data_IF_156905698733
#
_entry.id   IF_156905698733
#
_cell.length_a   1.000
_cell.length_b   1.000
_cell.length_c   1.000
_cell.angle_alpha   90.00
_cell.angle_beta   90.00
_cell.angle_gamma   90.00
#
_symmetry.space_group_name_H-M   'P 1'
#
loop_
_entity.id
_entity.type
_entity.pdbx_description
1 polymer ?
#
# COMPACT_ATOMS: atom_id res chain seq x y z
N UNK A 1 -19.32 -5.92 -4.39
CA UNK A 1 -20.00 -7.64 -4.18
C UNK A 1 -18.30 -8.07 -4.06
N UNK A 2 -18.14 -9.29 -3.36
CA UNK A 2 -17.05 -10.22 -3.80
C UNK A 2 -16.47 -10.20 -5.21
N UNK A 3 -17.77 -10.63 -5.92
CA UNK A 3 -17.36 -10.62 -7.34
C UNK A 3 -16.84 -10.02 -7.95
N UNK A 4 -16.99 -8.42 -7.76
CA UNK A 4 -16.52 -7.17 -7.90
C UNK A 4 -15.05 -7.12 -7.70
N UNK A 5 -14.96 -7.31 -6.15
CA UNK A 5 -13.79 -7.23 -5.96
C UNK A 5 -12.55 -7.99 -6.40
N UNK A 6 -12.75 -9.62 -6.53
CA UNK A 6 -12.25 -10.50 -7.27
C UNK A 6 -11.81 -10.03 -9.20
N UNK A 7 -13.11 -9.52 -9.50
CA UNK A 7 -12.66 -8.96 -10.99
C UNK A 7 -11.49 -8.15 -10.90
N UNK A 8 -11.61 -7.03 -9.72
CA UNK A 8 -11.16 -5.73 -9.82
C UNK A 8 -9.67 -6.43 -9.52
N UNK A 9 -9.22 -7.50 -8.94
CA UNK A 9 -7.87 -8.10 -8.20
C UNK A 9 -7.53 -8.26 -9.78
N UNK A 10 -8.06 -9.10 -10.41
CA UNK A 10 -7.74 -10.48 -11.35
C UNK A 10 -6.98 -9.58 -12.39
N UNK A 11 -7.83 -8.04 -12.80
CA UNK A 11 -7.76 -6.80 -13.60
C UNK A 11 -6.52 -6.56 -13.32
N UNK A 12 -6.46 -6.15 -12.28
CA UNK A 12 -4.80 -5.28 -11.55
C UNK A 12 -3.77 -6.51 -11.82
N UNK A 13 -3.77 -7.77 -11.44
CA UNK A 13 -2.83 -8.68 -11.88
C UNK A 13 -2.40 -8.56 -13.17
N UNK A 14 -3.21 -8.75 -14.09
CA UNK A 14 -2.91 -9.04 -15.41
C UNK A 14 -2.55 -7.46 -16.14
N UNK A 15 -2.64 -6.68 -15.52
CA UNK A 15 -2.29 -5.13 -15.94
C UNK A 15 -0.78 -5.09 -15.23
N UNK A 16 -0.25 -5.58 -13.98
CA UNK A 16 0.82 -5.96 -13.32
C UNK A 16 2.18 -6.64 -14.28
N UNK A 17 1.55 -7.75 -14.84
CA UNK A 17 1.80 -8.80 -15.61
C UNK A 17 1.98 -10.39 -14.80
N UNK A 18 1.90 -11.19 -15.31
CA UNK A 18 2.19 -12.93 -14.49
C UNK A 18 3.61 -12.53 -13.21
N UNK A 19 4.46 -11.69 -13.45
CA UNK A 19 5.82 -12.04 -12.71
C UNK A 19 5.79 -10.56 -11.94
N UNK A 20 4.60 -9.88 -12.01
CA UNK A 20 4.50 -8.49 -11.57
C UNK A 20 6.11 -7.35 -11.30
N UNK A 21 7.01 -7.22 -12.35
CA UNK A 21 8.14 -7.63 -12.32
C UNK A 21 8.66 -6.15 -12.84
N UNK A 22 7.05 -5.03 -12.86
CA UNK A 22 7.13 -3.78 -13.66
C UNK A 22 6.45 -2.61 -12.40
N UNK A 23 6.61 -2.92 -11.22
CA UNK A 23 5.61 -2.07 -10.32
C UNK A 23 7.34 -1.07 -10.35
N UNK A 24 6.97 0.07 -10.99
CA UNK A 24 7.89 1.08 -10.74
C UNK A 24 7.90 1.95 -9.39
N UNK A 25 8.97 2.38 -8.79
CA UNK A 25 9.01 2.98 -7.87
C UNK A 25 9.91 4.48 -7.99
N UNK A 26 9.97 5.22 -7.16
CA UNK A 26 10.79 6.49 -6.57
C UNK A 26 11.23 6.51 -5.04
N UNK A 27 12.74 6.64 -4.92
CA UNK A 27 12.70 6.78 -3.22
C UNK A 27 12.68 8.68 -3.58
N UNK A 28 11.66 8.55 -2.57
CA UNK A 28 11.21 10.95 -2.38
C UNK A 28 12.23 10.64 -1.18
N UNK A 29 12.59 9.59 0.16
CA UNK A 29 13.04 10.11 1.03
C UNK A 29 14.32 9.01 1.56
N UNK A 30 15.08 9.60 1.94
CA UNK A 30 16.13 7.91 2.06
C UNK A 30 16.93 9.36 3.33
N UNK A 31 17.12 8.32 4.68
CA UNK A 31 17.58 8.69 5.51
C UNK A 31 18.35 7.19 6.24
N UNK A 32 19.71 7.50 5.66
CA UNK A 32 20.32 6.34 6.26
C UNK A 32 21.73 7.21 6.92
N UNK A 33 22.18 7.09 8.14
CA UNK A 33 21.30 6.28 9.04
C UNK A 33 20.10 7.19 9.76
N UNK A 34 19.10 6.29 9.87
CA UNK A 34 17.82 6.96 10.82
C UNK A 34 18.71 7.40 12.10
N UNK A 35 18.26 8.72 12.25
CA UNK A 35 18.64 9.07 13.70
C UNK A 35 17.46 8.93 14.85
N UNK A 36 16.34 8.79 14.33
CA UNK A 36 15.02 8.17 15.58
C UNK A 36 15.45 7.10 15.96
N UNK A 37 16.29 5.94 15.59
CA UNK A 37 16.47 4.83 16.34
C UNK A 37 17.66 4.28 15.92
N UNK A 38 18.96 3.81 16.87
CA UNK A 38 19.44 3.52 16.24
C UNK A 38 19.93 1.96 16.10
N UNK A 39 18.75 1.28 16.75
CA UNK A 39 18.57 -0.25 15.90
C UNK A 39 17.85 -0.19 14.29
N UNK A 40 17.58 1.14 13.42
CA UNK A 40 17.10 1.24 12.47
C UNK A 40 18.61 2.13 11.81
N UNK A 41 18.66 1.23 10.56
CA UNK A 41 19.89 1.39 9.87
C UNK A 41 19.52 2.15 8.67
N UNK A 42 18.02 2.36 8.17
CA UNK A 42 17.89 2.89 7.36
C UNK A 42 16.49 3.42 6.93
N UNK A 43 15.46 4.45 7.37
CA UNK A 43 14.31 5.00 6.30
C UNK A 43 14.16 5.12 5.24
N UNK A 44 13.20 4.32 4.50
CA UNK A 44 12.65 4.99 3.07
C UNK A 44 11.68 5.15 3.04
N UNK A 45 11.29 5.97 2.10
CA UNK A 45 9.33 6.91 1.77
C UNK A 45 9.86 6.56 0.21
N UNK A 46 8.68 5.44 -0.17
CA UNK A 46 9.02 5.45 -1.64
C UNK A 46 7.64 5.46 -2.01
N UNK A 47 7.40 6.41 -3.58
CA UNK A 47 6.09 6.41 -4.28
C UNK A 47 6.61 5.27 -5.16
N UNK A 48 5.43 4.29 -5.40
CA UNK A 48 5.19 3.33 -6.75
C UNK A 48 4.04 3.34 -7.18
N UNK A 49 3.93 3.16 -8.40
CA UNK A 49 2.94 2.95 -8.88
C UNK A 49 2.34 1.94 -9.54
N UNK A 50 0.84 1.95 -9.04
CA UNK A 50 -0.53 0.81 -9.10
C UNK A 50 -1.31 1.27 -10.03
N UNK A 51 -2.19 -0.36 -10.58
CA UNK A 51 -3.06 -0.34 -11.64
C UNK A 51 -4.47 0.74 -11.01
N UNK A 52 -4.90 0.86 -11.54
CA UNK A 52 -6.03 2.12 -10.98
C UNK A 52 -7.15 1.65 -11.30
N UNK A 53 -7.97 0.74 -10.54
CA UNK A 53 -8.99 0.16 -10.33
C UNK A 53 -10.68 0.94 -9.80
N UNK A 54 -9.91 1.90 -9.08
CA UNK A 54 -11.28 2.74 -7.96
C UNK A 54 -10.76 3.96 -8.30
N UNK A 55 -11.56 5.00 -8.74
CA UNK A 55 -11.68 6.69 -8.65
C UNK A 55 -12.71 7.51 -7.19
N UNK A 56 -12.49 8.14 -7.74
CA UNK A 56 -13.68 9.35 -6.32
C UNK A 56 -14.91 8.48 -7.23
N UNK A 57 -15.25 8.30 -7.95
CA UNK A 57 -17.09 7.97 -8.14
C UNK A 57 -17.29 5.67 -7.69
N UNK A 58 -16.08 5.77 -7.29
CA UNK A 58 -15.86 3.85 -6.98
C UNK A 58 -15.13 3.27 -7.93
N UNK A 59 -15.26 2.00 -8.64
CA UNK A 59 -14.82 0.97 -9.24
C UNK A 59 -14.99 1.47 -10.94
N UNK A 60 -14.15 1.55 -11.59
CA UNK A 60 -14.01 1.95 -12.89
C UNK A 60 -14.43 0.74 -13.32
N UNK A 61 -15.69 0.50 -14.62
CA UNK A 61 -16.57 -0.23 -14.95
C UNK A 61 -16.22 -0.31 -16.80
N UNK A 62 -16.24 -1.51 -17.34
CA UNK A 62 -16.41 -1.53 -18.57
C UNK A 62 -18.10 -1.63 -18.99
N UNK A 63 -18.53 -1.56 -20.37
CA UNK A 63 -19.90 -1.56 -20.61
C UNK A 63 -20.79 -2.34 -19.96
N UNK A 64 -20.41 -3.52 -19.74
CA UNK A 64 -21.34 -4.81 -19.14
C UNK A 64 -21.30 -4.68 -17.83
N UNK A 65 -20.55 -3.44 -17.17
CA UNK A 65 -20.40 -3.55 -15.42
C UNK A 65 -19.36 -4.50 -14.58
N UNK A 66 -18.25 -4.81 -15.60
CA UNK A 66 -17.00 -5.31 -15.37
C UNK A 66 -15.93 -4.50 -14.54
N UNK A 67 -15.59 -4.58 -13.79
CA UNK A 67 -14.57 -3.96 -12.50
C UNK A 67 -13.27 -4.23 -13.92
N UNK A 68 -12.24 -2.84 -14.56
CA UNK A 68 -11.44 -2.89 -15.33
C UNK A 68 -10.10 -1.82 -14.73
N UNK A 69 -8.82 -1.82 -15.01
CA UNK A 69 -8.40 -0.77 -14.88
C UNK A 69 -8.42 0.34 -16.12
N UNK A 70 -8.29 1.45 -15.36
CA UNK A 70 -8.00 3.02 -16.42
C UNK A 70 -7.00 3.53 -15.76
N UNK A 71 -5.77 2.95 -15.87
CA UNK A 71 -4.61 3.95 -15.81
C UNK A 71 -3.82 3.63 -14.63
N UNK A 72 -2.57 3.94 -14.18
CA UNK A 72 -2.27 4.23 -13.17
C UNK A 72 -2.38 4.93 -12.16
N UNK A 73 -1.76 4.99 -10.84
CA UNK A 73 -1.84 5.95 -10.13
C UNK A 73 -0.89 5.79 -9.20
N UNK A 74 -0.37 6.73 -8.13
CA UNK A 74 0.88 6.57 -7.27
C UNK A 74 0.11 5.98 -5.64
N UNK A 75 0.91 5.29 -5.37
CA UNK A 75 0.24 4.82 -3.56
C UNK A 75 2.08 5.05 -3.11
N UNK A 76 2.20 5.75 -1.74
CA UNK A 76 2.97 5.94 -0.89
C UNK A 76 3.55 4.29 0.36
N UNK A 77 4.82 4.09 0.62
CA UNK A 77 5.01 3.22 1.29
C UNK A 77 6.41 3.87 2.30
N UNK A 78 6.32 3.73 3.45
CA UNK A 78 7.82 3.56 4.20
C UNK A 78 8.39 2.22 4.03
N UNK A 79 9.31 2.38 4.23
CA UNK A 79 10.50 1.16 4.50
C UNK A 79 11.49 1.52 5.83
N UNK A 80 11.46 0.80 6.68
CA UNK A 80 12.30 0.67 7.35
C UNK A 80 13.40 -0.59 7.43
N UNK A 81 14.14 -0.49 7.72
CA UNK A 81 15.69 -1.21 7.62
C UNK A 81 16.18 -1.17 8.70
N UNK A 82 16.08 -2.69 9.95
CA UNK A 82 16.87 -2.83 10.85
C UNK A 82 18.13 -3.51 10.58
N UNK A 83 19.18 -2.13 11.26
CA UNK A 83 20.91 -2.33 11.77
C UNK A 83 21.13 -4.27 11.34
N UNK A 84 20.60 -5.27 11.89
CA UNK A 84 20.79 -6.42 11.94
C UNK A 84 20.92 -6.99 10.31
N UNK A 85 19.86 -6.47 9.22
CA UNK A 85 19.89 -6.67 7.90
C UNK A 85 21.33 -6.06 7.07
N UNK A 86 21.80 -7.66 7.02
CA UNK A 86 22.91 -7.14 6.01
C UNK A 86 23.20 -8.39 5.07
N UNK A 87 24.00 -8.07 4.41
CA UNK A 87 24.28 -9.39 3.41
C UNK A 87 24.73 -10.26 3.62
N UNK A 88 25.00 -10.72 4.69
CA UNK A 88 25.62 -12.22 5.55
C UNK A 88 24.43 -12.36 6.15
N UNK A 89 23.58 -11.58 6.94
CA UNK A 89 22.51 -11.40 7.49
C UNK A 89 20.76 -11.51 6.98
N UNK A 90 19.78 -12.08 6.17
CA UNK A 90 19.47 -11.29 5.52
C UNK A 90 17.84 -11.58 6.22
N UNK A 91 17.57 -10.11 6.35
CA UNK A 91 16.17 -10.16 6.99
C UNK A 91 14.88 -10.62 6.33
N UNK A 92 13.77 -11.07 7.14
CA UNK A 92 12.50 -11.20 6.72
C UNK A 92 11.95 -9.70 6.24
N UNK A 93 10.70 -10.17 5.68
CA UNK A 93 9.57 -8.78 5.77
C UNK A 93 8.29 -8.92 5.90
N UNK A 94 8.08 -7.55 6.81
CA UNK A 94 6.88 -7.41 7.33
C UNK A 94 5.95 -6.77 7.02
N UNK A 95 5.16 -7.03 6.14
CA UNK A 95 4.27 -5.90 5.52
C UNK A 95 3.26 -5.36 6.54
N UNK A 96 2.97 -4.19 6.25
CA UNK A 96 1.80 -3.91 7.72
C UNK A 96 0.92 -3.00 7.10
N UNK A 97 -0.31 -2.92 7.45
CA UNK A 97 -1.13 -2.37 7.19
C UNK A 97 -1.81 -1.15 8.40
N UNK A 98 -1.59 0.15 8.20
CA UNK A 98 -2.73 0.84 9.39
C UNK A 98 -3.95 0.46 9.82
N UNK A 99 -4.50 1.06 10.85
CA UNK A 99 -6.04 1.07 11.19
C UNK A 99 -6.65 1.82 10.60
N UNK A 100 -8.04 1.98 10.94
CA UNK A 100 -9.09 2.77 10.34
C UNK A 100 -8.80 4.15 10.01
N UNK A 101 -8.50 4.55 9.17
CA UNK A 101 -7.98 6.21 8.92
C UNK A 101 -6.78 6.94 9.91
N UNK A 102 -5.75 5.47 9.76
CA UNK A 102 -4.39 5.53 10.14
C UNK A 102 -3.35 6.13 8.63
N UNK A 103 -2.12 6.18 9.23
CA UNK A 103 -1.56 6.29 8.09
C UNK A 103 -0.17 5.64 8.04
N UNK A 104 1.12 5.98 7.36
CA UNK A 104 2.49 4.99 6.95
C UNK A 104 2.72 5.21 8.68
N UNK A 105 2.54 6.13 9.14
CA UNK A 105 3.79 6.68 11.10
C UNK A 105 3.11 5.75 11.57
N UNK A 106 2.32 4.69 11.86
CA UNK A 106 1.80 3.71 12.73
C UNK A 106 2.95 2.48 12.19
N UNK A 107 3.15 2.64 10.89
CA UNK A 107 4.50 1.51 10.72
C UNK A 107 5.75 1.78 11.20
N UNK A 108 6.20 3.54 11.51
CA UNK A 108 6.82 3.96 12.22
C UNK A 108 6.77 3.92 13.89
N UNK A 109 5.97 3.29 14.38
CA UNK A 109 5.53 3.18 15.43
C UNK A 109 6.42 2.17 16.89
N UNK A 110 6.79 2.41 17.88
CA UNK A 110 7.90 1.82 18.56
C UNK A 110 7.97 0.30 18.43
N UNK A 111 6.68 -0.14 18.81
CA UNK A 111 5.60 -1.41 18.50
C UNK A 111 6.76 -2.11 17.22
N UNK A 112 6.42 -1.46 16.33
CA UNK A 112 7.75 -2.03 15.06
C UNK A 112 8.14 -2.08 14.50
N UNK A 113 9.23 -1.29 14.89
CA UNK A 113 10.50 -0.52 15.46
C UNK A 113 11.36 -1.85 16.58
N UNK A 114 10.56 -2.34 17.34
CA UNK A 114 10.76 -3.42 18.50
C UNK A 114 10.87 -4.76 17.22
N UNK A 115 9.74 -4.58 16.67
CA UNK A 115 9.80 -6.14 15.82
C UNK A 115 11.02 -6.28 14.84
N UNK A 116 11.03 -4.88 14.18
CA UNK A 116 12.36 -4.70 13.20
C UNK A 116 13.41 -5.04 13.97
N UNK A 117 13.87 -4.71 15.05
CA UNK A 117 14.99 -4.74 15.67
C UNK A 117 15.36 -6.22 16.08
N UNK A 118 14.31 -6.72 17.03
CA UNK A 118 14.02 -8.09 17.76
C UNK A 118 13.97 -9.18 16.91
N UNK A 119 13.07 -9.44 15.83
CA UNK A 119 12.88 -10.27 14.78
C UNK A 119 14.09 -9.82 13.56
N UNK A 120 14.73 -9.25 13.40
CA UNK A 120 15.65 -8.60 12.59
C UNK A 120 14.58 -8.74 11.10
N UNK A 121 13.29 -7.63 11.23
CA UNK A 121 12.52 -7.65 10.01
C UNK A 121 12.49 -6.80 9.76
N UNK A 122 12.87 -6.15 8.17
CA UNK A 122 12.56 -5.15 7.48
C UNK A 122 10.89 -4.62 7.45
N UNK A 123 10.47 -4.13 7.92
CA UNK A 123 9.17 -3.28 8.17
C UNK A 123 8.96 -2.83 6.85
N UNK A 124 8.00 -2.62 5.97
CA UNK A 124 7.28 -2.21 4.92
C UNK A 124 5.79 -1.74 4.98
N UNK A 125 5.25 -0.28 5.39
CA UNK A 125 4.03 0.15 5.63
C UNK A 125 4.00 1.39 4.42
N UNK A 126 2.38 0.40 4.03
CA UNK A 126 2.13 1.04 2.69
C UNK A 126 0.34 1.86 3.42
N UNK A 127 -0.14 2.95 2.72
CA UNK A 127 -0.67 3.44 2.78
C UNK A 127 -2.32 2.95 2.43
N UNK A 128 -3.74 2.12 2.85
CA UNK A 128 -4.37 1.63 2.50
C UNK A 128 -5.44 2.50 1.76
N UNK A 129 -5.61 2.83 0.63
CA UNK A 129 -6.52 3.98 0.26
C UNK A 129 -7.67 3.33 0.36
N UNK A 130 -8.61 4.04 0.64
CA UNK A 130 -10.38 4.01 1.73
C UNK A 130 -10.61 3.73 2.81
N UNK A 131 -9.12 3.57 3.66
CA UNK A 131 -9.07 3.78 4.73
C UNK A 131 -7.78 4.45 5.60
N UNK A 132 -7.71 5.43 4.77
CA UNK A 132 -6.14 6.27 5.30
C UNK A 132 -6.62 7.27 5.96
N UNK A 133 -6.47 8.22 6.67
CA UNK A 133 -6.28 9.76 7.06
C UNK A 133 -6.82 10.81 5.84
N UNK A 134 -6.06 10.26 4.80
CA UNK A 134 -6.70 11.28 3.35
C UNK A 134 -8.01 11.01 2.85
N UNK A 135 -8.91 9.86 3.50
CA UNK A 135 -10.10 9.18 2.71
C UNK A 135 -10.90 9.88 4.27
N UNK A 136 -10.70 10.50 4.99
CA UNK A 136 -11.55 11.27 5.90
C UNK A 136 -12.59 12.16 5.41
N UNK A 137 -12.31 12.83 4.43
CA UNK A 137 -12.69 13.87 4.31
C UNK A 137 -13.88 13.36 2.56
N UNK A 138 -13.87 12.22 2.46
CA UNK A 138 -14.89 11.48 1.52
C UNK A 138 -15.37 10.36 1.97
N UNK A 139 -15.06 9.92 3.43
CA UNK A 139 -15.79 9.30 4.39
C UNK A 139 -16.83 10.09 4.89
N UNK A 140 -16.79 11.01 5.53
CA UNK A 140 -17.85 12.32 5.84
C UNK A 140 -18.97 12.35 4.38
N UNK A 141 -18.04 12.73 3.37
CA UNK A 141 -19.37 12.97 2.24
C UNK A 141 -19.83 11.66 2.04
N UNK A 142 -19.17 10.58 2.46
CA UNK A 142 -20.14 9.43 2.09
C UNK A 142 -21.75 8.90 3.55
N UNK A 143 -21.24 9.86 4.00
CA UNK A 143 -22.64 9.70 5.38
C UNK A 143 -23.65 10.68 4.80
N UNK A 144 -23.57 11.92 4.37
CA UNK A 144 -24.11 12.56 4.06
C UNK A 144 -24.84 12.41 2.47
N UNK A 145 -24.29 11.57 2.01
CA UNK A 145 -25.04 11.40 0.62
C UNK A 145 -24.50 9.74 0.32
N UNK A 146 -25.62 9.08 0.14
CA UNK A 146 -25.79 7.57 0.13
C UNK A 146 -25.54 6.92 -1.26
N UNK A 147 -25.18 8.08 -2.47
CA UNK A 147 -24.48 7.61 -3.81
C UNK A 147 -23.43 7.66 -3.23
N UNK A 148 -22.33 8.05 -2.68
CA UNK A 148 -20.85 7.94 -2.30
C UNK A 148 -20.71 6.86 -0.97
N UNK A 149 -21.41 6.44 -0.99
CA UNK A 149 -21.41 5.48 0.27
C UNK A 149 -20.99 3.94 -0.32
N UNK A 150 -21.70 3.81 -1.64
CA UNK A 150 -20.76 2.34 -2.68
C UNK A 150 -19.42 3.03 -2.96
N UNK A 151 -19.40 4.09 -3.29
CA UNK A 151 -17.73 4.61 -3.46
C UNK A 151 -16.93 4.37 -2.87
N UNK A 152 -17.33 4.60 -1.33
CA UNK A 152 -16.84 4.85 -0.63
C UNK A 152 -16.25 3.14 0.01
N UNK A 153 -17.02 2.75 -0.17
CA UNK A 153 -16.62 0.64 0.16
C UNK A 153 -15.71 0.47 -1.00
N UNK A 154 -15.94 0.87 -2.14
CA UNK A 154 -15.72 0.39 -3.60
C UNK A 154 -14.17 1.04 -3.47
N UNK A 155 -13.50 1.97 -3.06
CA UNK A 155 -12.01 3.17 -2.87
C UNK A 155 -11.27 1.77 -1.62
N UNK A 156 -12.14 0.81 -1.24
CA UNK A 156 -10.98 -0.26 -0.23
C UNK A 156 -10.66 -1.35 -1.27
N UNK A 157 -11.29 -1.57 -2.32
CA UNK A 157 -10.59 -2.28 -3.55
C UNK A 157 -9.62 -1.94 -3.86
N UNK A 158 -9.34 -0.64 -4.43
CA UNK A 158 -7.96 -0.09 -4.68
C UNK A 158 -6.72 0.41 -3.51
N UNK A 159 -6.98 -0.03 -2.35
CA UNK A 159 -6.41 -0.43 -1.30
C UNK A 159 -5.74 -1.95 -1.24
N UNK A 160 -6.44 -2.63 -1.53
CA UNK A 160 -6.33 -4.10 -1.91
C UNK A 160 -5.34 -4.24 -3.01
N UNK A 161 -5.63 -3.68 -4.10
CA UNK A 161 -4.26 -3.67 -5.30
C UNK A 161 -3.15 -2.68 -5.07
N UNK A 162 -3.15 -1.67 -4.38
CA UNK A 162 -1.62 -1.23 -3.95
C UNK A 162 -0.98 -2.20 -2.79
N UNK A 163 -1.97 -3.07 -2.27
CA UNK A 163 -0.92 -3.56 -1.03
C UNK A 163 -0.18 -4.99 -1.86
N UNK A 164 -1.27 -5.49 -2.64
CA UNK A 164 -0.82 -6.63 -4.05
C UNK A 164 0.54 -5.90 -4.47
N UNK A 165 0.39 -4.51 -4.97
CA UNK A 165 1.81 -4.01 -5.78
C UNK A 165 3.03 -4.11 -4.70
N UNK A 166 2.34 -3.45 -3.74
CA UNK A 166 3.42 -3.12 -2.66
C UNK A 166 4.03 -4.61 -1.84
N UNK A 167 3.29 -5.59 -2.14
CA UNK A 167 3.90 -7.06 -1.97
C UNK A 167 4.90 -7.40 -3.54
N UNK A 168 4.50 -7.17 -4.24
CA UNK A 168 5.39 -8.06 -5.33
C UNK A 168 6.64 -7.35 -5.05
N UNK A 169 6.41 -5.76 -5.05
CA UNK A 169 7.89 -4.59 -5.42
C UNK A 169 8.60 -5.45 -4.04
N UNK A 170 7.83 -5.69 -2.36
CA UNK A 170 8.79 -6.01 -1.66
C UNK A 170 9.02 -7.33 -1.57
N UNK A 171 8.94 -8.39 -2.72
CA UNK A 171 9.46 -9.58 -2.82
C UNK A 171 10.67 -9.66 -3.81
N UNK A 172 11.09 -8.33 -4.81
CA UNK A 172 11.79 -8.08 -5.69
C UNK A 172 11.23 -8.69 -7.01
N UNK A 173 10.32 -8.93 -7.29
CA UNK A 173 9.36 -9.67 -8.53
C UNK A 173 9.55 -8.50 -9.70
#
# INVERSE_FOLDING_TARGET
>A
TLADTQAARDAALAAMGEDAVDVTYEVVVDEAPFAGDPAIARRLFIDYEVPEVAGDDGLHRDGDGTPVVMGTSTATAVIMVPTCATAENKAGILIFGHGFFGSTEEAQGGVLRRVARDLCMVVVGGVWRGMSSDDLAFAFGALNDSNKALAFGERIVQGIVDFIALEQLARGK
#
